data_IF_237528974784
#
_entry.id   IF_237528974784
#
_cell.length_a   1.000
_cell.length_b   1.000
_cell.length_c   1.000
_cell.angle_alpha   90.00
_cell.angle_beta   90.00
_cell.angle_gamma   90.00
#
_symmetry.space_group_name_H-M   'P 1'
#
loop_
_entity.id
_entity.type
_entity.pdbx_description
1 polymer ?
#
# COMPACT_ATOMS: atom_id res chain seq x y z
N UNK A 1 -7.34 21.95 14.82
CA UNK A 1 -6.02 22.36 14.23
C UNK A 1 -6.04 21.72 12.66
N UNK A 2 -6.98 21.09 12.11
CA UNK A 2 -6.72 21.08 10.84
C UNK A 2 -7.64 22.69 10.34
N UNK A 3 -8.04 22.66 11.08
CA UNK A 3 -8.56 24.51 10.37
C UNK A 3 -7.30 25.30 10.57
N UNK A 4 -6.62 25.04 11.26
CA UNK A 4 -5.37 26.35 11.31
C UNK A 4 -4.37 25.93 10.02
N UNK A 5 -3.81 24.36 9.71
CA UNK A 5 -3.34 24.44 8.13
C UNK A 5 -4.15 24.80 7.17
N UNK A 6 -5.63 25.00 7.24
CA UNK A 6 -6.31 25.54 6.06
C UNK A 6 -6.61 26.74 5.67
N UNK A 7 -6.50 27.49 7.07
CA UNK A 7 -6.43 28.98 7.29
C UNK A 7 -4.95 29.58 6.94
N UNK A 8 -4.14 28.52 6.94
CA UNK A 8 -2.64 28.90 6.07
C UNK A 8 -2.35 29.04 4.98
N UNK A 9 -3.05 27.84 4.66
CA UNK A 9 -3.03 27.92 2.98
C UNK A 9 -3.58 28.61 2.46
N UNK A 10 -5.09 29.36 2.96
CA UNK A 10 -5.52 30.09 2.21
C UNK A 10 -4.71 31.38 2.21
N UNK A 11 -4.69 31.68 3.57
CA UNK A 11 -3.32 32.99 3.12
C UNK A 11 -2.39 32.87 2.88
N UNK A 12 -2.03 32.22 2.32
CA UNK A 12 -0.44 32.00 1.37
C UNK A 12 0.80 32.35 2.58
N UNK A 13 0.56 32.29 4.03
CA UNK A 13 1.94 32.41 4.88
C UNK A 13 1.84 30.94 5.50
N UNK A 14 1.60 29.74 4.69
CA UNK A 14 2.02 28.80 5.16
C UNK A 14 3.19 28.19 4.29
N UNK A 15 5.03 28.13 5.21
CA UNK A 15 5.80 28.17 5.21
C UNK A 15 5.94 26.51 5.30
N UNK A 16 7.08 25.49 4.74
CA UNK A 16 7.65 24.67 5.84
C UNK A 16 8.01 24.16 7.19
N UNK A 17 7.62 25.45 7.57
CA UNK A 17 8.57 25.68 8.83
C UNK A 17 7.11 25.70 10.17
N UNK A 18 6.50 26.64 9.15
CA UNK A 18 4.83 25.92 9.92
C UNK A 18 4.23 25.95 9.86
N UNK A 19 4.05 24.15 8.53
CA UNK A 19 3.90 22.92 8.44
C UNK A 19 4.41 22.42 9.93
N UNK A 20 5.62 21.99 10.04
CA UNK A 20 6.31 21.32 10.66
C UNK A 20 5.99 21.70 12.34
N UNK A 21 5.83 23.19 12.43
CA UNK A 21 5.64 23.52 13.88
C UNK A 21 3.86 22.76 14.24
N UNK A 22 2.93 22.65 13.17
CA UNK A 22 1.99 22.36 13.58
C UNK A 22 1.71 20.93 13.92
N UNK A 23 2.10 20.47 13.04
CA UNK A 23 2.22 18.85 12.84
C UNK A 23 3.20 18.49 14.51
N UNK A 24 4.08 19.08 14.80
CA UNK A 24 4.18 18.89 16.14
C UNK A 24 3.86 19.58 17.23
N UNK A 25 2.90 20.57 17.38
CA UNK A 25 1.94 20.99 17.83
C UNK A 25 0.61 19.73 18.13
N UNK A 26 -0.01 19.57 16.98
CA UNK A 26 -0.40 18.37 16.81
C UNK A 26 -0.37 17.35 17.40
N UNK A 27 0.80 16.47 17.60
CA UNK A 27 1.32 15.52 17.68
C UNK A 27 1.36 15.86 19.38
N UNK A 28 1.37 16.87 20.10
CA UNK A 28 2.26 16.84 21.47
C UNK A 28 0.48 17.50 22.40
N UNK A 29 -0.32 17.65 21.28
CA UNK A 29 -1.33 17.71 21.71
C UNK A 29 -2.11 16.51 21.70
N UNK A 30 -1.59 15.27 21.51
CA UNK A 30 -2.08 14.26 21.07
C UNK A 30 -3.39 13.84 20.18
N UNK A 31 -3.27 14.72 18.99
CA UNK A 31 -4.83 14.28 18.21
C UNK A 31 -4.73 12.83 17.41
N UNK A 32 -5.96 12.81 17.32
CA UNK A 32 -6.38 11.36 17.12
C UNK A 32 -5.55 11.32 15.42
N UNK A 33 -4.65 9.80 14.98
CA UNK A 33 -4.31 9.65 13.61
C UNK A 33 -5.25 9.83 12.41
N UNK A 34 -6.25 9.52 12.54
CA UNK A 34 -7.13 10.27 11.37
C UNK A 34 -7.02 12.05 11.17
N UNK A 35 -6.77 12.47 12.19
CA UNK A 35 -7.21 13.93 12.18
C UNK A 35 -5.44 14.75 12.22
N UNK A 36 -3.95 14.02 12.75
CA UNK A 36 -3.10 14.09 11.88
C UNK A 36 -3.10 13.57 10.04
N UNK A 37 -3.87 12.27 10.01
CA UNK A 37 -3.43 11.85 8.82
C UNK A 37 -4.33 13.42 8.11
N UNK A 38 -5.65 13.81 8.09
CA UNK A 38 -6.09 14.62 7.57
C UNK A 38 -4.72 16.30 7.23
N UNK A 39 -4.49 16.46 8.09
CA UNK A 39 -3.35 17.64 8.18
C UNK A 39 -2.12 17.40 7.16
N UNK A 40 -1.70 16.09 7.48
CA UNK A 40 -0.65 15.50 6.33
C UNK A 40 -1.29 15.70 4.92
N UNK A 41 -2.28 15.43 4.66
CA UNK A 41 -2.70 15.31 2.89
C UNK A 41 -2.82 16.88 3.45
N UNK A 42 -3.85 17.88 3.92
CA UNK A 42 -3.98 18.84 3.01
C UNK A 42 -2.51 19.54 2.84
N UNK A 43 -1.26 19.23 3.97
CA UNK A 43 -0.12 20.03 3.71
C UNK A 43 0.52 19.44 2.32
N UNK A 44 0.42 17.82 2.70
CA UNK A 44 0.96 17.36 0.98
C UNK A 44 0.36 18.36 -0.19
N UNK A 45 -1.00 17.77 0.05
CA UNK A 45 -1.30 18.66 -1.61
C UNK A 45 -1.18 19.83 -1.91
N UNK A 46 -0.99 20.70 -0.99
CA UNK A 46 -0.84 22.01 -0.93
C UNK A 46 0.75 21.93 -1.35
N UNK A 47 1.62 21.38 -1.32
CA UNK A 47 3.01 21.17 -1.38
C UNK A 47 3.73 19.91 -1.81
N UNK A 48 3.37 19.14 -3.24
CA UNK A 48 3.55 18.48 -3.72
C UNK A 48 4.87 18.16 -4.03
N UNK A 49 5.51 18.94 -4.06
CA UNK A 49 7.16 18.62 -4.19
C UNK A 49 7.80 18.74 -2.62
N UNK A 50 7.26 19.47 -1.84
CA UNK A 50 7.68 18.68 -0.47
C UNK A 50 7.08 17.73 0.52
N UNK A 51 5.89 16.92 -0.36
CA UNK A 51 5.21 15.39 0.26
C UNK A 51 6.55 14.65 1.47
N UNK A 52 7.61 14.47 0.85
CA UNK A 52 8.84 13.32 1.39
C UNK A 52 9.32 14.30 2.99
N UNK A 53 9.11 15.57 2.33
CA UNK A 53 9.63 16.49 3.95
C UNK A 53 8.56 16.25 4.93
N UNK A 54 7.58 16.64 4.51
CA UNK A 54 5.80 16.36 5.47
C UNK A 54 5.63 15.55 5.69
N UNK A 55 6.08 14.31 5.21
CA UNK A 55 5.74 12.70 5.72
C UNK A 55 7.07 12.99 6.72
N UNK A 56 7.91 12.80 6.43
CA UNK A 56 9.16 12.77 7.74
C UNK A 56 9.15 13.48 8.76
N UNK A 57 8.45 15.27 8.41
CA UNK A 57 8.34 15.47 9.64
C UNK A 57 7.07 15.30 10.59
N UNK A 58 5.75 14.76 10.14
CA UNK A 58 4.66 13.92 10.94
C UNK A 58 5.30 12.80 11.32
N UNK A 59 6.28 12.06 10.71
CA UNK A 59 6.98 11.14 11.74
C UNK A 59 7.27 11.78 12.63
N UNK A 60 8.39 12.54 12.56
CA UNK A 60 9.06 12.69 13.75
C UNK A 60 8.46 13.15 14.67
N UNK A 61 7.55 14.07 14.73
CA UNK A 61 6.32 14.78 15.85
C UNK A 61 6.15 14.05 16.45
N UNK A 62 5.46 12.26 16.84
CA UNK A 62 5.29 11.38 17.40
C UNK A 62 6.26 10.87 17.99
N UNK A 63 7.38 10.91 18.10
CA UNK A 63 8.81 10.68 18.81
C UNK A 63 8.80 9.51 19.37
N UNK A 64 8.57 9.26 20.66
CA UNK A 64 8.76 7.87 21.06
C UNK A 64 7.38 6.85 20.60
N UNK A 65 5.98 7.69 20.66
CA UNK A 65 5.16 7.18 20.50
C UNK A 65 4.78 6.90 19.07
N UNK A 66 5.85 6.61 18.26
CA UNK A 66 5.53 6.27 16.59
C UNK A 66 5.11 4.70 17.03
N UNK A 67 4.02 4.61 15.91
CA UNK A 67 3.83 3.01 15.47
C UNK A 67 3.76 2.48 14.13
N UNK A 68 3.80 1.62 13.88
CA UNK A 68 3.54 1.41 12.25
C UNK A 68 2.25 1.56 11.61
N UNK A 69 1.30 1.66 12.69
CA UNK A 69 -0.31 2.19 12.30
C UNK A 69 -0.05 3.71 11.93
N UNK A 70 0.69 4.41 12.66
CA UNK A 70 0.96 5.57 12.26
C UNK A 70 1.33 6.26 11.35
N UNK A 71 2.35 5.55 10.88
CA UNK A 71 3.72 5.33 9.88
C UNK A 71 2.89 5.01 8.21
N UNK A 72 1.83 4.12 8.30
CA UNK A 72 1.34 3.84 7.22
C UNK A 72 -0.09 4.49 7.10
N UNK A 73 -0.62 5.56 7.95
CA UNK A 73 -1.40 6.02 8.35
C UNK A 73 -0.69 7.61 7.62
N UNK A 74 0.29 8.22 7.89
CA UNK A 74 1.24 9.41 7.38
C UNK A 74 1.44 9.19 5.64
N UNK A 75 1.91 7.88 5.60
CA UNK A 75 2.42 7.84 4.15
C UNK A 75 1.21 7.43 3.27
N UNK A 76 0.06 6.49 3.65
CA UNK A 76 -1.14 6.83 2.67
C UNK A 76 -1.60 7.75 2.25
N UNK A 77 -1.80 8.86 3.88
CA UNK A 77 -2.08 10.02 3.52
C UNK A 77 -1.73 11.11 2.83
N UNK A 78 -0.13 11.20 3.24
CA UNK A 78 0.42 12.12 2.10
C UNK A 78 0.66 11.14 0.12
N UNK A 79 0.42 10.02 -0.04
CA UNK A 79 0.94 9.26 -0.98
C UNK A 79 -1.02 9.82 -1.74
N UNK A 80 -1.73 9.89 -1.53
CA UNK A 80 -3.08 9.79 -1.97
C UNK A 80 -3.38 10.86 -2.59
N UNK A 81 -3.01 12.38 -2.30
CA UNK A 81 -3.14 13.50 -2.53
C UNK A 81 -1.94 13.48 -3.15
N UNK A 82 -1.03 12.92 -3.86
CA UNK A 82 0.63 13.38 -4.65
C UNK A 82 -0.46 13.16 -6.40
N UNK A 83 -0.06 14.03 -7.38
CA UNK A 83 -0.20 14.31 -8.98
C UNK A 83 0.08 12.47 -9.23
N UNK A 84 0.96 11.96 -9.04
CA UNK A 84 1.61 10.71 -9.35
C UNK A 84 1.57 9.91 -8.34
N UNK A 85 0.17 9.42 -7.10
CA UNK A 85 0.77 8.36 -5.76
C UNK A 85 1.80 7.53 -6.11
N UNK A 86 1.87 6.55 -7.16
CA UNK A 86 2.65 5.19 -7.40
C UNK A 86 3.86 5.98 -7.02
N UNK A 87 4.72 6.96 -8.42
CA UNK A 87 5.89 7.26 -8.42
C UNK A 87 6.31 8.02 -6.95
N UNK A 88 5.24 8.24 -6.13
CA UNK A 88 5.26 9.01 -4.75
C UNK A 88 6.05 8.13 -3.64
N UNK A 89 5.85 6.78 -3.99
CA UNK A 89 5.67 5.52 -2.54
C UNK A 89 7.10 5.92 -2.09
N UNK A 90 8.08 5.45 -3.18
CA UNK A 90 9.71 5.30 -3.14
C UNK A 90 9.95 6.33 -2.37
N UNK A 91 9.98 7.61 -3.05
CA UNK A 91 10.57 8.68 -2.26
C UNK A 91 9.64 9.42 -0.61
N UNK A 92 8.64 9.14 -0.67
CA UNK A 92 8.42 9.48 0.56
C UNK A 92 8.75 8.43 1.90
N UNK A 93 8.45 7.04 1.17
CA UNK A 93 9.22 6.12 2.28
C UNK A 93 10.85 5.95 2.52
N UNK A 94 11.87 6.27 2.02
CA UNK A 94 12.80 6.48 2.31
C UNK A 94 12.77 8.13 2.78
N UNK A 95 12.06 9.13 2.75
CA UNK A 95 12.06 10.30 4.00
C UNK A 95 11.56 9.73 5.30
N UNK A 96 10.85 8.62 5.11
CA UNK A 96 9.80 8.27 6.56
C UNK A 96 11.23 7.35 7.07
N UNK A 97 11.91 6.41 6.36
CA UNK A 97 12.63 5.56 7.10
C UNK A 97 13.95 6.27 7.43
N UNK A 98 14.05 7.40 6.97
CA UNK A 98 15.33 8.13 7.17
C UNK A 98 15.16 8.79 8.71
N UNK A 99 13.86 9.24 8.73
CA UNK A 99 13.64 10.21 9.70
C UNK A 99 13.20 9.10 10.85
N UNK A 100 12.97 8.01 10.38
CA UNK A 100 12.69 6.63 11.38
C UNK A 100 13.92 6.21 12.47
N UNK A 101 15.08 6.78 11.79
CA UNK A 101 16.52 6.35 12.21
C UNK A 101 16.65 4.71 12.40
N UNK A 102 17.53 4.36 13.23
CA UNK A 102 17.18 3.26 14.53
C UNK A 102 16.23 1.97 14.72
N UNK A 103 14.97 3.15 14.56
CA UNK A 103 13.57 2.72 15.38
C UNK A 103 13.70 1.21 14.61
N UNK A 104 12.73 0.28 15.73
CA UNK A 104 12.28 -0.92 15.10
C UNK A 104 11.54 -0.45 14.19
N UNK A 105 9.90 0.25 13.91
CA UNK A 105 9.28 0.55 13.16
C UNK A 105 9.93 1.01 11.63
N UNK A 106 11.31 1.51 11.75
CA UNK A 106 11.46 1.24 10.33
C UNK A 106 12.02 0.04 9.08
N UNK A 107 11.54 -0.72 9.83
CA UNK A 107 12.08 -2.14 9.20
C UNK A 107 10.58 -2.32 8.82
N UNK A 108 9.33 -1.75 9.10
CA UNK A 108 8.00 -2.18 8.73
C UNK A 108 7.88 -1.01 7.45
N UNK A 109 8.66 0.03 7.25
CA UNK A 109 8.25 0.67 5.77
C UNK A 109 8.33 0.21 4.61
N UNK A 110 9.38 -1.12 4.51
CA UNK A 110 9.29 -1.28 2.83
C UNK A 110 7.86 -2.10 2.92
N UNK A 111 7.18 -2.87 4.01
CA UNK A 111 6.22 -3.54 3.71
C UNK A 111 4.72 -2.11 3.80
N UNK A 112 4.92 -1.60 4.44
CA UNK A 112 3.84 -0.47 4.09
C UNK A 112 3.88 0.73 2.83
N UNK A 113 5.40 0.67 2.31
CA UNK A 113 5.94 1.24 0.93
C UNK A 113 5.10 0.13 -0.26
N UNK A 114 5.10 -1.52 -0.02
CA UNK A 114 4.04 -2.57 -1.14
C UNK A 114 3.17 -2.60 -0.44
N UNK A 115 2.01 -1.96 0.32
CA UNK A 115 0.68 -2.26 1.04
C UNK A 115 -0.28 -0.65 0.16
N UNK A 116 0.95 0.17 0.65
CA UNK A 116 0.06 1.44 0.32
C UNK A 116 0.49 1.74 -1.55
N UNK A 117 1.25 1.29 -2.15
CA UNK A 117 1.64 1.14 -3.63
C UNK A 117 0.50 0.12 -4.18
N UNK A 118 0.12 -1.24 -4.09
CA UNK A 118 -0.82 -2.07 -3.66
C UNK A 118 -2.33 -0.89 -4.23
N UNK A 119 -2.18 -0.36 -3.32
CA UNK A 119 -4.12 0.75 -3.55
C UNK A 119 -3.56 2.05 -3.88
N UNK A 120 -2.86 2.38 -4.94
CA UNK A 120 -2.82 3.52 -5.79
C UNK A 120 -3.52 3.30 -6.61
N UNK A 121 -4.10 4.08 -7.38
CA UNK A 121 -5.00 4.12 -8.35
C UNK A 121 -3.75 4.04 -9.65
N UNK A 122 -2.78 4.68 -9.63
CA UNK A 122 -1.96 4.58 -10.79
C UNK A 122 -0.61 3.70 -11.04
N UNK A 123 -1.49 2.47 -9.85
CA UNK A 123 -0.76 1.51 -9.98
C UNK A 123 -0.03 0.44 -11.46
N UNK A 124 0.66 0.38 -12.39
CA UNK A 124 1.28 -0.49 -13.38
C UNK A 124 0.95 -2.07 -13.13
N UNK A 125 0.88 -2.28 -11.72
CA UNK A 125 0.68 -3.47 -11.30
C UNK A 125 -1.00 -3.98 -10.85
N UNK A 126 -1.89 -3.15 -11.16
CA UNK A 126 -3.12 -3.05 -10.87
C UNK A 126 -3.65 -3.58 -11.87
N UNK A 127 -4.10 -4.63 -11.82
CA UNK A 127 -4.64 -5.78 -13.09
C UNK A 127 -4.18 -6.66 -13.83
N UNK A 128 -3.23 -6.71 -13.23
CA UNK A 128 -2.03 -7.61 -13.78
C UNK A 128 -2.58 -8.92 -12.47
N UNK A 129 -3.56 -9.79 -12.68
CA UNK A 129 -3.97 -10.97 -11.86
C UNK A 129 -2.51 -12.03 -12.76
N UNK A 130 -1.54 -12.68 -11.61
CA UNK A 130 -0.83 -13.58 -11.87
C UNK A 130 -1.39 -14.53 -13.09
N UNK A 131 -0.99 -14.32 -14.24
CA UNK A 131 -1.27 -15.31 -15.30
C UNK A 131 -1.03 -16.63 -14.56
N UNK A 132 -1.38 -17.30 -14.35
CA UNK A 132 -0.96 -19.32 -13.98
C UNK A 132 0.21 -19.28 -15.13
N UNK A 133 1.44 -19.62 -14.26
CA UNK A 133 2.59 -19.91 -15.28
C UNK A 133 1.92 -21.32 -16.32
N UNK A 134 1.45 -20.92 -17.32
CA UNK A 134 1.67 -22.17 -18.34
C UNK A 134 2.62 -22.80 -18.69
N UNK A 135 2.73 -24.10 -17.76
CA UNK A 135 3.87 -24.80 -18.19
C UNK A 135 3.81 -25.13 -19.16
N UNK A 136 4.80 -25.05 -20.05
CA UNK A 136 4.72 -25.93 -21.65
C UNK A 136 5.03 -27.13 -21.20
N UNK A 137 3.43 -28.05 -21.43
CA UNK A 137 3.37 -29.24 -21.40
C UNK A 137 3.98 -29.85 -22.53
N UNK A 138 5.21 -30.58 -22.59
CA UNK A 138 5.67 -31.30 -23.69
C UNK A 138 4.88 -32.24 -24.22
N UNK A 139 4.65 -32.48 -25.85
CA UNK A 139 3.73 -33.03 -26.49
C UNK A 139 4.05 -34.92 -26.03
N UNK A 140 3.25 -35.68 -25.45
CA UNK A 140 3.44 -37.01 -25.13
C UNK A 140 3.53 -37.17 -23.50
N UNK A 141 3.04 -36.15 -22.90
CA UNK A 141 2.93 -36.26 -21.17
C UNK A 141 1.50 -35.82 -20.52
N UNK A 142 0.42 -37.27 -20.99
CA UNK A 142 -1.14 -37.02 -20.46
C UNK A 142 -0.68 -36.91 -18.48
N UNK A 143 -1.33 -35.56 -18.50
CA UNK A 143 -1.29 -34.81 -17.45
C UNK A 143 -2.67 -35.32 -16.47
N UNK A 144 -2.73 -36.22 -15.98
CA UNK A 144 -4.34 -36.20 -15.65
C UNK A 144 -4.35 -34.75 -14.58
N UNK A 145 -6.05 -34.64 -14.60
CA UNK A 145 -6.54 -33.36 -14.45
C UNK A 145 -5.94 -31.86 -13.56
N UNK A 146 -6.06 -31.34 -15.44
CA UNK A 146 -5.71 -29.44 -14.70
C UNK A 146 -6.58 -29.14 -16.06
N UNK A 147 -7.26 -27.89 -15.09
CA UNK A 147 -8.67 -27.18 -15.87
C UNK A 147 -7.73 -25.96 -16.85
N UNK A 148 -8.48 -26.30 -18.15
CA UNK A 148 -7.75 -25.15 -18.62
C UNK A 148 -8.39 -23.63 -18.75
N UNK A 149 -8.21 -23.13 -18.23
CA UNK A 149 -9.04 -21.48 -18.53
C UNK A 149 -8.48 -20.65 -19.78
N UNK A 150 -9.08 -20.63 -20.19
CA UNK A 150 -9.15 -19.56 -21.88
C UNK A 150 -9.66 -18.53 -21.34
N UNK A 151 -8.79 -17.74 -21.72
CA UNK A 151 -9.29 -15.76 -22.30
C UNK A 151 -10.37 -15.89 -22.51
N UNK A 152 -11.36 -15.55 -21.69
CA UNK A 152 -12.76 -15.33 -22.03
C UNK A 152 -13.72 -15.87 -20.54
N UNK A 153 -12.87 -16.05 -19.95
CA UNK A 153 -14.00 -17.05 -18.36
C UNK A 153 -14.67 -18.67 -19.04
N UNK A 154 -14.98 -19.09 -19.75
CA UNK A 154 -15.07 -20.39 -20.41
C UNK A 154 -14.32 -21.21 -20.03
N UNK A 155 -14.29 -21.80 -18.36
CA UNK A 155 -14.02 -22.89 -17.96
C UNK A 155 -14.49 -24.25 -18.63
N UNK A 156 -13.33 -25.10 -19.30
CA UNK A 156 -14.00 -26.76 -19.67
C UNK A 156 -13.48 -27.77 -18.59
N UNK A 157 -14.25 -27.91 -17.46
CA UNK A 157 -14.07 -28.87 -16.25
C UNK A 157 -14.57 -29.83 -17.25
N UNK A 158 -13.31 -31.00 -17.48
CA UNK A 158 -13.28 -32.59 -17.69
C UNK A 158 -13.32 -32.88 -15.95
N UNK A 159 -14.78 -33.75 -16.06
CA UNK A 159 -14.88 -34.89 -15.01
C UNK A 159 -14.07 -35.69 -14.66
N UNK A 160 -13.28 -36.24 -14.02
CA UNK A 160 -12.67 -37.48 -13.54
C UNK A 160 -14.09 -38.57 -13.79
N UNK A 161 -14.18 -38.96 -15.00
CA UNK A 161 -14.85 -40.48 -14.76
C UNK A 161 -14.27 -41.48 -14.01
N UNK A 162 -14.71 -41.67 -12.68
CA UNK A 162 -14.04 -42.63 -12.17
C UNK A 162 -14.44 -44.42 -12.63
N UNK A 163 -13.13 -44.94 -12.85
CA UNK A 163 -13.54 -46.53 -13.27
C UNK A 163 -14.43 -46.90 -11.86
N UNK A 164 -15.65 -47.79 -12.04
CA UNK A 164 -16.18 -48.61 -11.35
C UNK A 164 -15.20 -49.69 -10.84
N UNK A 165 -15.30 -49.92 -9.63
CA UNK A 165 -14.82 -51.24 -9.43
C UNK A 165 -15.40 -52.60 -9.96
N UNK A 166 -14.81 -53.50 -11.12
CA UNK A 166 -14.97 -54.60 -11.67
C UNK A 166 -15.12 -55.37 -10.11
N UNK A 167 -16.44 -55.76 -9.97
CA UNK A 167 -16.78 -56.91 -8.77
C UNK A 167 -15.98 -58.41 -9.64
N UNK A 168 -15.09 -58.84 -8.84
CA UNK A 168 -14.63 -60.71 -9.37
C UNK A 168 -15.84 -61.18 -9.11
N UNK A 169 -16.86 -62.23 -9.87
CA UNK A 169 -17.52 -63.30 -8.91
C UNK A 169 -16.54 -64.44 -8.53
N UNK A 170 -17.05 -64.13 -7.39
CA UNK A 170 -16.01 -65.61 -6.59
C UNK A 170 -16.56 -67.05 -7.33
N UNK A 171 -15.78 -67.62 -8.17
CA UNK A 171 -16.00 -69.28 -7.97
C UNK A 171 -15.92 -69.60 -7.18
N UNK A 172 -16.56 -70.88 -6.64
CA UNK A 172 -17.22 -72.13 -5.69
C UNK A 172 -15.39 -72.52 -5.58
#
# INVERSE_FOLDING_TARGET
MAGAVQAGLKSGSLDMKAVTSILNAAAKAGVSDPVMGSMVSMAAGAFPGNAPAIASAAVRSYGTHVTEARVRNVVASTVAVQPNPYASVSPICEAVTKALGNSIVANTVPAIAVSVAAQTPDNPLQGVTAQPTQTLVKPGEETSGGALVLPGGMSVGGTPTSPSPVSDPAGN
#
